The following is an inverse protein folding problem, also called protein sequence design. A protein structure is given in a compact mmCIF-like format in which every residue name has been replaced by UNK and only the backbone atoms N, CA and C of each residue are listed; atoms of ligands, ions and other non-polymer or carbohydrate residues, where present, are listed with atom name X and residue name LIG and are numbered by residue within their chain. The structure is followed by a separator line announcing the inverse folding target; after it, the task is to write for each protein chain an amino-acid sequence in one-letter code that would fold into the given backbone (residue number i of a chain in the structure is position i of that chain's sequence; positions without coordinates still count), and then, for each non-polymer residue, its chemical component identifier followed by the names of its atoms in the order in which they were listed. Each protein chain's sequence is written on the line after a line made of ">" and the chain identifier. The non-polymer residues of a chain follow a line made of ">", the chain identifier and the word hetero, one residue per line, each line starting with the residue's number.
data_IF_621900733579
#
_entry.id   IF_621900733579
#
_cell.length_a   1.000
_cell.length_b   1.000
_cell.length_c   1.000
_cell.angle_alpha   90.00
_cell.angle_beta   90.00
_cell.angle_gamma   90.00
#
_symmetry.space_group_name_H-M   'P 1'
#
loop_
_entity.id
_entity.type
_entity.pdbx_description
1 polymer ?
#
# COMPACT_ATOMS: atom_id res chain seq x y z
N UNK A 1 39.47 23.25 -71.69
CA UNK A 1 38.37 22.64 -72.22
C UNK A 1 37.40 21.67 -71.53
N UNK A 2 36.43 21.90 -71.00
CA UNK A 2 35.07 21.33 -71.22
C UNK A 2 34.42 19.82 -70.87
N UNK A 3 34.09 19.97 -70.23
CA UNK A 3 32.04 20.55 -69.78
C UNK A 3 31.87 19.53 -68.23
N UNK A 4 31.10 20.04 -67.53
CA UNK A 4 29.18 20.35 -67.11
C UNK A 4 29.19 18.94 -66.19
N UNK A 5 28.67 18.92 -65.43
CA UNK A 5 27.20 19.04 -64.22
C UNK A 5 26.57 17.96 -64.12
N UNK A 6 26.86 17.64 -63.36
CA UNK A 6 25.66 16.93 -62.49
C UNK A 6 25.30 17.14 -60.83
N UNK A 7 24.39 17.85 -60.65
CA UNK A 7 23.45 18.57 -59.68
C UNK A 7 23.56 17.87 -58.12
N UNK A 8 24.22 18.03 -56.97
CA UNK A 8 23.91 17.62 -55.64
C UNK A 8 23.31 19.02 -55.27
N UNK A 9 21.42 18.45 -54.81
CA UNK A 9 20.65 19.34 -54.08
C UNK A 9 20.78 19.55 -53.14
N UNK A 10 20.33 20.69 -52.84
CA UNK A 10 20.54 21.68 -51.54
C UNK A 10 19.49 20.92 -50.13
N UNK A 11 20.09 20.63 -49.39
CA UNK A 11 18.97 21.16 -47.90
C UNK A 11 19.91 21.52 -46.61
N UNK A 12 19.90 23.15 -47.25
CA UNK A 12 19.91 24.07 -45.45
C UNK A 12 18.92 24.37 -45.88
N UNK A 13 18.40 24.13 -44.45
CA UNK A 13 17.86 25.36 -43.55
C UNK A 13 17.47 24.73 -42.45
N UNK A 14 17.32 25.26 -41.53
CA UNK A 14 16.97 25.85 -39.69
C UNK A 14 17.20 24.54 -39.13
N UNK A 15 18.05 24.53 -38.33
CA UNK A 15 18.38 24.54 -36.73
C UNK A 15 17.83 25.38 -36.14
N UNK A 16 16.50 25.13 -36.03
CA UNK A 16 16.04 26.01 -34.79
C UNK A 16 13.99 25.94 -34.26
N UNK A 17 14.18 25.23 -33.01
CA UNK A 17 12.71 24.61 -32.31
C UNK A 17 12.37 23.73 -32.99
N UNK A 18 12.04 22.31 -32.02
CA UNK A 18 11.45 22.84 -30.49
C UNK A 18 12.55 21.62 -29.77
N UNK A 19 13.04 22.66 -28.61
CA UNK A 19 13.32 22.15 -27.34
C UNK A 19 12.93 23.09 -26.17
N UNK A 20 11.61 22.33 -26.41
CA UNK A 20 10.59 23.09 -25.13
C UNK A 20 9.50 21.72 -25.05
N UNK A 21 9.12 20.93 -23.74
CA UNK A 21 8.00 20.60 -23.78
C UNK A 21 8.25 19.21 -22.68
N UNK A 22 9.29 18.98 -22.04
CA UNK A 22 9.42 18.33 -20.94
C UNK A 22 10.02 19.29 -20.13
N UNK A 23 9.68 19.85 -19.28
CA UNK A 23 10.63 20.69 -18.43
C UNK A 23 10.62 19.67 -17.20
N UNK A 24 11.98 19.69 -16.71
CA UNK A 24 12.59 19.02 -15.13
C UNK A 24 11.34 19.72 -14.75
N UNK A 25 10.26 19.51 -13.93
CA UNK A 25 9.19 19.91 -12.83
C UNK A 25 10.20 21.09 -12.01
N UNK A 26 9.76 21.89 -11.40
CA UNK A 26 10.23 23.09 -10.90
C UNK A 26 10.22 22.82 -9.18
N UNK A 27 10.98 22.37 -8.56
CA UNK A 27 11.24 22.40 -6.98
C UNK A 27 10.23 23.45 -6.50
N UNK A 28 9.99 24.35 -6.96
CA UNK A 28 8.96 25.05 -6.38
C UNK A 28 7.36 25.25 -6.91
N UNK A 29 6.60 24.91 -6.29
CA UNK A 29 5.06 24.90 -6.17
C UNK A 29 4.73 25.84 -7.07
N UNK A 30 3.53 25.74 -7.87
CA UNK A 30 3.29 26.41 -9.15
C UNK A 30 2.88 27.92 -8.63
N UNK A 31 2.89 29.03 -9.32
CA UNK A 31 2.58 30.47 -9.17
C UNK A 31 1.15 31.03 -8.06
N UNK A 32 0.13 29.79 -8.73
CA UNK A 32 -0.82 30.32 -8.06
C UNK A 32 -0.88 29.68 -6.21
N UNK A 33 -0.03 29.11 -6.17
CA UNK A 33 0.32 29.19 -4.46
C UNK A 33 0.72 30.53 -3.70
N UNK A 34 0.26 30.98 -2.44
CA UNK A 34 0.67 31.99 -1.92
C UNK A 34 2.29 31.72 -1.05
N UNK A 35 3.23 32.57 -0.59
CA UNK A 35 4.36 31.97 -0.43
C UNK A 35 4.40 33.04 1.15
N UNK A 36 3.45 33.65 1.61
CA UNK A 36 3.63 33.39 2.62
C UNK A 36 3.31 31.91 3.86
N UNK A 37 3.41 32.11 5.38
CA UNK A 37 3.62 30.95 5.99
C UNK A 37 1.83 30.41 6.01
N UNK A 38 1.57 29.14 6.31
CA UNK A 38 0.39 28.95 6.58
C UNK A 38 -0.15 30.00 7.61
N UNK A 39 0.00 30.31 8.70
CA UNK A 39 -1.01 31.04 9.73
C UNK A 39 -0.60 32.69 8.64
N UNK A 40 0.30 33.07 8.16
CA UNK A 40 -0.41 34.55 7.61
C UNK A 40 -1.11 34.46 6.34
N UNK A 41 -1.39 33.41 5.51
CA UNK A 41 -2.23 33.29 4.68
C UNK A 41 -3.37 33.15 4.94
N UNK A 42 -3.52 32.26 6.03
CA UNK A 42 -4.77 31.81 6.95
C UNK A 42 -5.52 33.60 7.19
N UNK A 43 -4.91 33.89 7.94
CA UNK A 43 -4.84 35.41 8.39
C UNK A 43 -5.27 36.59 6.86
N UNK A 44 -5.04 36.20 5.81
CA UNK A 44 -5.00 37.01 4.69
C UNK A 44 -6.07 36.76 4.76
N UNK A 45 -6.64 35.28 3.97
CA UNK A 45 -7.36 34.86 3.41
C UNK A 45 -8.97 35.41 4.19
N UNK A 46 -8.48 35.30 5.28
CA UNK A 46 -9.75 35.88 6.52
C UNK A 46 -9.80 37.37 6.45
N UNK A 47 -8.81 37.94 6.31
CA UNK A 47 -8.92 40.03 6.34
C UNK A 47 -9.62 39.91 5.06
N UNK A 48 -9.16 39.22 3.76
CA UNK A 48 -9.56 39.01 2.28
C UNK A 48 -11.20 38.85 2.55
N UNK A 49 -11.43 38.42 2.93
CA UNK A 49 -12.66 37.63 3.40
C UNK A 49 -13.23 36.20 2.16
N UNK A 50 -11.47 36.08 2.04
CA UNK A 50 -11.64 34.83 0.40
C UNK A 50 -11.43 33.47 1.01
N UNK A 51 -11.52 32.50 0.25
CA UNK A 51 -11.30 31.22 0.56
C UNK A 51 -9.72 30.92 1.14
N UNK A 52 -9.46 29.84 2.06
CA UNK A 52 -8.38 29.31 2.52
C UNK A 52 -8.35 28.35 1.97
N UNK A 53 -7.60 27.94 0.69
CA UNK A 53 -7.15 26.81 -0.39
C UNK A 53 -5.89 25.98 0.77
N UNK A 54 -5.93 24.59 1.34
CA UNK A 54 -5.04 23.94 1.33
C UNK A 54 -4.35 22.95 0.55
N UNK A 55 -3.50 22.64 -0.14
CA UNK A 55 -2.91 21.47 -0.65
C UNK A 55 -1.94 20.71 -0.04
N UNK A 56 -2.08 19.77 0.97
CA UNK A 56 -0.64 19.08 1.45
C UNK A 56 -0.54 18.28 0.19
N UNK A 57 0.86 18.17 0.13
CA UNK A 57 1.75 17.40 -0.40
C UNK A 57 2.91 16.54 -0.33
N UNK A 58 3.89 15.76 -0.67
CA UNK A 58 5.33 15.38 -0.35
C UNK A 58 6.27 15.43 -1.54
N UNK A 59 7.65 15.56 -1.55
CA UNK A 59 8.16 15.64 -2.62
C UNK A 59 8.24 14.17 -3.22
N UNK A 60 7.85 12.87 -2.50
CA UNK A 60 7.76 11.57 -3.21
C UNK A 60 6.16 11.07 -3.71
N UNK A 61 5.68 12.36 -3.98
CA UNK A 61 4.09 12.18 -4.30
C UNK A 61 4.12 12.04 -5.40
N UNK A 62 3.89 11.24 -6.36
CA UNK A 62 3.40 11.61 -7.99
C UNK A 62 2.62 12.23 -8.52
N UNK A 63 1.41 11.46 -7.76
CA UNK A 63 -0.07 12.34 -8.33
C UNK A 63 0.16 13.47 -8.45
N UNK A 64 0.99 14.32 -6.71
CA UNK A 64 1.34 15.62 -6.34
C UNK A 64 1.79 16.26 -7.69
N UNK A 65 2.88 15.96 -7.96
CA UNK A 65 3.75 16.84 -9.12
C UNK A 65 2.60 16.33 -10.09
N UNK A 66 2.07 15.41 -10.70
CA UNK A 66 0.82 15.38 -11.92
C UNK A 66 0.00 16.36 -11.59
N UNK A 67 -0.39 16.74 -10.51
CA UNK A 67 -1.57 17.69 -10.54
C UNK A 67 -0.80 19.24 -10.54
N UNK A 68 0.20 19.77 -10.04
CA UNK A 68 1.48 20.75 -10.25
C UNK A 68 1.76 20.72 -11.84
N UNK A 69 1.88 19.60 -12.73
CA UNK A 69 2.44 20.02 -13.67
C UNK A 69 0.82 20.74 -15.00
N UNK A 70 -0.28 19.83 -14.56
CA UNK A 70 -1.03 19.75 -15.53
C UNK A 70 -2.72 20.89 -14.46
N UNK A 71 -3.08 20.48 -13.34
CA UNK A 71 -4.07 20.87 -12.68
C UNK A 71 -4.10 22.20 -11.75
N UNK A 72 -2.98 22.79 -11.13
CA UNK A 72 -2.67 23.95 -10.69
C UNK A 72 -1.64 25.03 -11.46
N UNK A 73 -1.76 24.67 -12.98
CA UNK A 73 -1.18 25.25 -14.24
C UNK A 73 -2.36 25.95 -14.83
N UNK A 74 -3.70 25.33 -14.83
CA UNK A 74 -4.91 25.20 -15.29
C UNK A 74 -5.44 26.68 -15.17
N UNK A 75 -5.66 27.51 -16.60
CA UNK A 75 -5.87 29.26 -16.41
C UNK A 75 -7.02 29.20 -16.02
N UNK A 76 -8.46 28.39 -15.79
CA UNK A 76 -9.44 28.68 -15.28
C UNK A 76 -9.32 28.82 -13.53
N UNK A 77 -8.45 27.18 -13.31
CA UNK A 77 -8.35 27.20 -12.00
C UNK A 77 -7.39 28.22 -11.28
N UNK A 78 -6.58 28.95 -11.84
CA UNK A 78 -5.60 30.07 -11.66
C UNK A 78 -6.11 31.59 -11.17
N UNK A 79 -7.26 31.62 -12.55
CA UNK A 79 -8.12 32.56 -12.51
C UNK A 79 -9.29 32.38 -10.94
N UNK A 80 -10.13 30.96 -11.15
CA UNK A 80 -10.85 31.15 -9.94
C UNK A 80 -9.70 31.34 -8.62
N UNK A 81 -8.53 31.01 -8.53
CA UNK A 81 -8.07 30.88 -7.05
C UNK A 81 -7.34 32.80 -6.79
N UNK A 82 -7.44 33.27 -7.39
CA UNK A 82 -6.96 34.49 -7.52
C UNK A 82 -7.57 35.39 -7.02
N UNK A 83 -8.94 35.23 -8.22
CA UNK A 83 -10.40 35.75 -7.90
C UNK A 83 -10.80 35.67 -6.39
N UNK A 84 -11.02 34.24 -5.94
CA UNK A 84 -11.63 33.65 -4.58
C UNK A 84 -11.38 33.31 -3.78
N UNK A 85 -9.83 32.90 -3.72
CA UNK A 85 -8.82 32.46 -2.43
C UNK A 85 -7.27 32.75 -2.43
N UNK A 86 -6.92 32.49 -1.45
CA UNK A 86 -5.46 32.19 -0.97
C UNK A 86 -5.08 31.06 -1.12
N UNK A 87 -4.49 30.33 -2.02
CA UNK A 87 -4.20 28.88 -1.72
C UNK A 87 -2.50 29.02 -1.25
N UNK A 88 -2.41 27.54 -0.75
CA UNK A 88 -1.00 27.88 0.04
C UNK A 88 -0.56 26.02 -0.03
N UNK A 89 0.37 25.67 -0.32
CA UNK A 89 1.07 24.35 -0.13
C UNK A 89 1.69 24.06 1.47
N UNK A 90 0.96 22.81 1.44
CA UNK A 90 1.90 22.36 3.17
C UNK A 90 2.20 20.97 2.12
N UNK A 91 3.89 20.88 2.78
CA UNK A 91 4.61 19.58 2.47
C UNK A 91 4.50 18.21 3.78
N UNK A 92 4.12 17.67 3.95
CA UNK A 92 3.86 16.95 5.20
C UNK A 92 5.22 16.54 6.34
N UNK A 93 6.19 16.27 4.96
CA UNK A 93 7.86 15.93 5.51
C UNK A 93 8.43 17.47 6.57
N UNK A 94 7.91 18.07 5.95
CA UNK A 94 8.73 19.13 6.51
C UNK A 94 7.51 20.37 7.49
N UNK A 95 5.99 20.18 7.32
CA UNK A 95 5.63 20.78 8.01
C UNK A 95 4.53 19.71 9.14
N UNK A 96 5.11 18.80 9.74
CA UNK A 96 4.43 17.45 10.46
C UNK A 96 3.22 18.00 11.66
N UNK A 97 3.76 18.97 12.01
CA UNK A 97 2.85 19.49 13.23
C UNK A 97 1.34 20.09 12.37
N UNK A 98 1.45 20.88 10.96
CA UNK A 98 0.64 21.32 10.44
C UNK A 98 -0.42 19.74 9.97
N UNK A 99 0.19 19.24 9.31
CA UNK A 99 -0.20 18.05 8.55
C UNK A 99 -1.19 17.13 9.73
N UNK A 100 -0.37 17.06 10.89
CA UNK A 100 -1.08 16.33 12.05
C UNK A 100 -2.09 16.82 12.48
N UNK A 101 -2.52 18.19 12.64
CA UNK A 101 -3.44 19.24 12.78
C UNK A 101 -4.52 19.16 12.04
N UNK A 102 -4.21 18.83 10.83
CA UNK A 102 -5.01 18.43 9.38
C UNK A 102 -5.85 17.74 9.16
N UNK A 103 -4.70 16.42 10.06
CA UNK A 103 -5.30 15.15 9.64
C UNK A 103 -5.14 14.59 8.41
N UNK A 104 -3.91 15.05 7.42
CA UNK A 104 -3.79 14.74 6.65
C UNK A 104 -3.43 13.40 6.56
N UNK A 105 -3.97 12.17 6.09
CA UNK A 105 -3.51 10.29 5.64
C UNK A 105 -3.35 9.97 4.58
N UNK A 106 -3.76 11.05 3.45
CA UNK A 106 -3.16 10.93 1.94
C UNK A 106 -3.13 12.12 1.37
N UNK A 107 -2.41 12.04 -0.05
CA UNK A 107 -1.54 13.43 -0.62
C UNK A 107 -1.89 12.80 -2.23
N UNK A 108 -2.20 14.07 -3.10
CA UNK A 108 -2.50 14.77 -2.75
C UNK A 108 -4.17 14.97 -1.76
N UNK A 109 -4.34 16.13 -0.90
CA UNK A 109 -5.44 16.64 -0.04
C UNK A 109 -5.96 18.30 -0.22
N UNK A 110 -6.73 18.44 -0.91
CA UNK A 110 -7.62 19.54 -1.00
C UNK A 110 -8.07 20.12 -0.11
N UNK A 111 -7.86 21.13 0.70
CA UNK A 111 -8.89 21.51 1.75
C UNK A 111 -9.31 22.86 1.86
N UNK A 112 -10.74 23.11 1.81
CA UNK A 112 -10.99 24.59 2.20
C UNK A 112 -11.85 24.76 3.05
N UNK A 113 -11.17 26.20 3.07
CA UNK A 113 -11.66 27.28 4.79
C UNK A 113 -12.36 28.11 4.35
N UNK A 114 -13.32 28.28 5.55
CA UNK A 114 -14.30 29.75 5.47
C UNK A 114 -14.28 29.92 7.07
N UNK A 115 -13.91 31.33 7.05
CA UNK A 115 -14.04 31.61 8.38
C UNK A 115 -13.61 30.95 9.76
N UNK A 116 -12.63 30.54 9.25
CA UNK A 116 -11.50 29.38 10.20
C UNK A 116 -11.91 28.27 10.71
N UNK A 117 -13.06 27.92 10.00
CA UNK A 117 -13.82 26.52 9.75
C UNK A 117 -13.12 25.37 8.53
N UNK A 118 -13.11 24.34 8.88
CA UNK A 118 -13.41 23.46 7.27
C UNK A 118 -14.49 23.66 6.74
N UNK A 119 -14.80 23.63 5.48
CA UNK A 119 -15.95 23.85 5.33
C UNK A 119 -15.60 22.45 4.32
N UNK A 120 -15.05 22.07 3.27
CA UNK A 120 -15.19 20.68 2.82
C UNK A 120 -13.58 20.40 2.53
N UNK A 121 -13.48 19.08 1.81
CA UNK A 121 -12.06 18.48 1.55
C UNK A 121 -12.16 17.58 0.22
N UNK A 122 -11.11 17.32 -0.55
CA UNK A 122 -10.96 16.51 -1.44
C UNK A 122 -9.84 15.44 -1.61
N UNK A 123 -9.96 14.17 -1.55
CA UNK A 123 -8.57 13.50 -1.52
C UNK A 123 -8.27 13.05 -3.19
N UNK A 124 -6.78 12.94 -3.21
CA UNK A 124 -6.29 12.24 -4.37
C UNK A 124 -6.15 13.04 -5.64
N UNK A 125 -5.76 12.49 -6.61
CA UNK A 125 -5.38 13.18 -7.96
C UNK A 125 -6.83 13.67 -8.49
N UNK A 126 -6.97 15.37 -8.91
CA UNK A 126 -7.82 15.78 -9.26
C UNK A 126 -7.34 15.83 -10.95
N UNK A 127 -8.14 16.29 -12.01
CA UNK A 127 -8.23 16.74 -12.91
C UNK A 127 -8.55 17.96 -12.98
N UNK A 128 -7.97 19.03 -14.00
CA UNK A 128 -8.57 20.40 -13.83
C UNK A 128 -9.70 20.88 -13.42
N UNK A 129 -10.65 20.10 -14.96
CA UNK A 129 -12.12 20.14 -14.46
C UNK A 129 -12.84 19.70 -13.01
N UNK A 130 -11.97 18.46 -12.28
CA UNK A 130 -12.49 18.27 -11.32
C UNK A 130 -12.45 19.10 -9.54
N UNK A 131 -11.24 19.40 -9.83
CA UNK A 131 -11.09 20.49 -9.00
C UNK A 131 -11.54 21.48 -9.13
N UNK A 132 -11.49 22.80 -10.46
CA UNK A 132 -12.79 23.54 -10.76
C UNK A 132 -14.17 23.59 -10.48
N UNK A 133 -14.57 21.99 -10.77
CA UNK A 133 -16.30 21.96 -10.44
C UNK A 133 -16.45 22.39 -8.74
N UNK A 134 -15.35 21.55 -7.85
CA UNK A 134 -15.40 21.39 -6.20
C UNK A 134 -14.93 22.65 -6.14
N UNK A 135 -13.90 23.67 -6.62
CA UNK A 135 -13.76 24.97 -6.12
C UNK A 135 -15.24 25.87 -6.38
N UNK A 136 -15.61 26.15 -7.34
CA UNK A 136 -16.75 26.21 -7.76
C UNK A 136 -18.01 26.00 -6.82
N UNK A 137 -17.95 24.61 -6.32
CA UNK A 137 -18.88 24.09 -5.36
C UNK A 137 -18.99 24.54 -3.95
N UNK A 138 -17.62 24.71 -3.81
CA UNK A 138 -17.97 25.39 -2.76
C UNK A 138 -18.23 26.96 -2.15
N UNK A 139 -17.76 27.66 -3.52
CA UNK A 139 -18.71 28.84 -3.79
C UNK A 139 -19.94 29.02 -4.04
N UNK A 140 -20.50 28.03 -4.36
CA UNK A 140 -21.88 27.96 -4.15
C UNK A 140 -22.47 27.19 -2.67
N UNK A 141 -21.52 27.34 -1.93
CA UNK A 141 -22.47 26.37 -0.28
C UNK A 141 -22.17 25.03 -1.00
N UNK A 142 -22.20 24.57 -1.89
CA UNK A 142 -22.25 23.00 -2.33
C UNK A 142 -21.10 22.02 -1.40
N UNK A 143 -21.36 21.42 -0.17
CA UNK A 143 -20.24 20.21 -0.35
C UNK A 143 -19.90 18.76 -0.99
N UNK A 144 -18.91 18.42 -1.70
CA UNK A 144 -18.74 17.18 -2.36
C UNK A 144 -19.68 16.26 -1.48
N UNK A 145 -19.80 16.00 -0.11
CA UNK A 145 -19.89 14.92 0.00
C UNK A 145 -21.53 14.95 -0.21
N UNK A 146 -21.97 15.78 -0.32
CA UNK A 146 -24.01 15.79 -1.32
C UNK A 146 -23.60 14.92 -2.25
N UNK A 147 -22.84 15.41 -3.34
CA UNK A 147 -22.98 14.94 -4.42
C UNK A 147 -22.61 13.60 -4.58
N UNK A 148 -21.98 13.13 -3.77
CA UNK A 148 -21.18 11.76 -3.43
C UNK A 148 -22.47 10.81 -3.14
N UNK A 149 -23.37 11.29 -1.96
CA UNK A 149 -24.30 10.66 -1.44
C UNK A 149 -25.83 10.14 -2.32
N UNK A 150 -25.77 11.89 -3.43
CA UNK A 150 -26.85 11.34 -4.12
C UNK A 150 -26.18 10.42 -5.43
N UNK A 151 -24.99 10.14 -5.64
CA UNK A 151 -24.39 8.98 -6.59
C UNK A 151 -24.52 7.50 -5.76
N UNK A 152 -24.27 7.76 -4.41
CA UNK A 152 -24.07 6.08 -3.79
C UNK A 152 -26.09 5.67 -3.82
N UNK A 153 -27.10 6.75 -3.30
CA UNK A 153 -28.48 6.18 -3.68
C UNK A 153 -28.93 5.86 -4.94
N UNK A 154 -27.93 5.71 -5.95
CA UNK A 154 -28.72 5.10 -7.13
C UNK A 154 -29.43 6.41 -8.22
N UNK A 155 -29.25 6.71 -9.11
CA UNK A 155 -29.95 7.43 -9.99
C UNK A 155 -31.41 6.67 -10.50
N UNK A 156 -32.45 6.44 -10.10
CA UNK A 156 -33.61 6.36 -10.47
C UNK A 156 -34.06 4.50 -11.50
N UNK A 157 -32.69 3.86 -11.33
CA UNK A 157 -33.13 2.80 -12.21
C UNK A 157 -32.59 1.32 -10.92
N UNK A 158 -32.95 1.46 -10.02
CA UNK A 158 -32.93 0.47 -9.50
C UNK A 158 -31.75 -0.50 -8.96
N UNK A 159 -30.68 -0.24 -9.35
CA UNK A 159 -29.50 -1.19 -9.20
C UNK A 159 -28.55 -0.40 -8.10
N UNK A 160 -28.54 -1.14 -7.37
CA UNK A 160 -27.03 -0.78 -6.24
C UNK A 160 -25.67 -0.27 -7.09
N UNK A 161 -25.09 0.69 -6.55
CA UNK A 161 -23.63 0.67 -7.55
C UNK A 161 -22.76 1.00 -5.88
N UNK A 162 -22.20 -0.56 -6.11
CA UNK A 162 -21.21 -0.85 -5.15
C UNK A 162 -19.79 0.50 -4.93
N UNK A 163 -19.41 0.85 -6.19
CA UNK A 163 -18.48 1.74 -5.97
C UNK A 163 -19.23 3.10 -5.66
N UNK A 164 -20.26 3.58 -5.92
CA UNK A 164 -20.55 4.85 -5.13
C UNK A 164 -20.71 4.44 -4.20
N UNK A 165 -21.40 3.25 -3.46
CA UNK A 165 -21.39 3.91 -1.66
C UNK A 165 -19.89 3.46 -1.32
N UNK A 166 -18.98 3.02 -1.84
CA UNK A 166 -17.57 2.62 -1.41
C UNK A 166 -17.15 3.98 -1.25
N UNK A 167 -17.25 4.69 -2.17
CA UNK A 167 -16.94 6.36 -2.22
C UNK A 167 -17.22 7.12 -1.19
N UNK A 168 -18.69 6.53 -0.85
CA UNK A 168 -19.34 7.42 -0.10
C UNK A 168 -18.67 6.90 1.61
N UNK A 169 -18.59 5.66 1.95
CA UNK A 169 -18.11 4.89 3.03
C UNK A 169 -16.49 5.82 3.23
N UNK A 170 -15.76 5.82 2.29
CA UNK A 170 -14.40 6.44 2.32
C UNK A 170 -14.53 7.89 2.40
N UNK A 171 -15.58 9.07 1.78
CA UNK A 171 -15.56 10.29 1.78
C UNK A 171 -16.41 10.85 3.53
N UNK A 172 -17.39 9.94 4.20
CA UNK A 172 -17.56 10.20 5.25
C UNK A 172 -16.35 9.69 6.04
N UNK A 173 -15.25 8.70 5.97
CA UNK A 173 -14.57 8.85 7.22
C UNK A 173 -13.64 10.28 6.97
N UNK A 174 -13.43 10.79 5.60
CA UNK A 174 -13.10 11.85 5.58
C UNK A 174 -13.56 12.98 6.09
N UNK A 175 -14.75 13.33 5.86
CA UNK A 175 -15.44 14.28 6.68
C UNK A 175 -15.64 14.16 7.76
N UNK A 176 -15.15 13.11 8.57
CA UNK A 176 -14.98 12.69 10.24
C UNK A 176 -16.24 12.47 10.58
N UNK A 177 -17.35 12.13 9.35
CA UNK A 177 -18.55 11.28 9.86
C UNK A 177 -18.57 9.98 10.19
N UNK A 178 -17.70 9.62 11.47
CA UNK A 178 -17.07 8.10 11.34
C UNK A 178 -18.68 6.80 11.72
N UNK A 179 -19.36 6.93 12.37
CA UNK A 179 -20.38 6.59 12.80
C UNK A 179 -21.61 6.14 11.15
N UNK A 180 -20.97 6.64 10.43
CA UNK A 180 -21.96 7.32 9.12
C UNK A 180 -21.47 6.32 8.31
N UNK A 181 -19.89 6.34 8.23
CA UNK A 181 -18.93 5.27 7.26
C UNK A 181 -18.59 4.00 8.22
N UNK A 182 -18.92 4.13 9.19
CA UNK A 182 -19.35 2.40 9.63
C UNK A 182 -20.49 1.85 9.50
N UNK A 183 -21.64 2.65 9.04
CA UNK A 183 -22.86 1.45 8.70
C UNK A 183 -22.86 1.66 6.83
N UNK A 184 -22.35 2.72 6.57
CA UNK A 184 -21.82 1.92 4.95
C UNK A 184 -21.01 1.17 4.67
N UNK A 185 -19.73 0.54 5.32
CA UNK A 185 -18.79 -0.26 5.97
C UNK A 185 -19.71 -1.60 6.40
N UNK A 186 -20.55 -1.70 6.86
CA UNK A 186 -21.22 -2.58 7.32
C UNK A 186 -22.12 -3.32 6.30
N UNK A 187 -23.03 -2.30 5.89
CA UNK A 187 -23.95 -2.49 4.54
C UNK A 187 -23.32 -3.08 3.60
N UNK A 188 -22.04 -2.52 3.21
CA UNK A 188 -21.16 -2.92 1.73
C UNK A 188 -20.75 -4.02 2.49
N UNK A 189 -20.33 -4.59 3.72
CA UNK A 189 -19.51 -5.95 4.23
C UNK A 189 -20.42 -6.69 3.65
N UNK A 190 -21.96 -6.58 3.95
CA UNK A 190 -23.08 -7.44 3.54
C UNK A 190 -23.70 -7.63 2.24
N UNK A 191 -23.26 -6.81 1.39
CA UNK A 191 -23.95 -6.73 0.61
C UNK A 191 -23.30 -6.54 -0.69
N UNK A 192 -21.95 -6.38 -0.73
CA UNK A 192 -21.13 -5.92 -1.95
C UNK A 192 -20.94 -7.12 -2.55
N UNK A 193 -20.83 -8.70 -1.86
CA UNK A 193 -20.28 -9.30 -3.15
C UNK A 193 -21.70 -10.22 -3.74
N UNK A 194 -22.88 -9.90 -3.00
CA UNK A 194 -24.17 -10.35 -3.54
C UNK A 194 -24.63 -9.97 -4.99
N UNK A 195 -24.18 -8.48 -4.93
CA UNK A 195 -24.32 -7.55 -5.78
C UNK A 195 -22.83 -7.36 -7.01
N UNK A 196 -22.03 -7.93 -6.51
CA UNK A 196 -20.20 -7.98 -7.49
C UNK A 196 -19.45 -8.73 -6.93
N UNK A 197 -20.01 -9.96 -7.18
CA UNK A 197 -18.51 -10.69 -6.58
C UNK A 197 -17.53 -11.10 -6.80
N UNK A 198 -17.42 -9.93 -8.06
CA UNK A 198 -15.55 -9.60 -8.55
C UNK A 198 -15.46 -8.54 -7.38
N UNK A 199 -15.92 -8.19 -6.29
CA UNK A 199 -15.14 -7.23 -5.36
C UNK A 199 -14.90 -7.86 -4.10
N UNK A 200 -14.99 -9.18 -4.01
CA UNK A 200 -14.16 -10.54 -3.13
C UNK A 200 -12.65 -10.22 -2.57
N UNK A 201 -12.13 -10.12 -3.63
CA UNK A 201 -10.84 -9.59 -3.12
C UNK A 201 -10.71 -7.60 -2.81
N UNK A 202 -11.41 -6.61 -3.14
CA UNK A 202 -11.64 -5.31 -2.35
C UNK A 202 -12.39 -5.31 -0.75
N UNK A 203 -13.05 -6.22 -0.74
CA UNK A 203 -13.60 -6.45 0.55
C UNK A 203 -12.88 -7.14 1.73
N UNK A 204 -12.09 -7.91 1.40
CA UNK A 204 -10.96 -8.77 2.24
C UNK A 204 -9.82 -7.91 2.70
N UNK A 205 -9.46 -6.84 1.52
CA UNK A 205 -8.16 -6.37 1.36
C UNK A 205 -8.61 -4.55 1.45
N UNK A 206 -8.40 -3.99 0.91
CA UNK A 206 -8.55 -2.20 0.50
C UNK A 206 -9.92 -2.05 1.97
N UNK A 207 -11.27 -2.26 1.75
CA UNK A 207 -11.98 -2.61 2.76
C UNK A 207 -11.85 -2.32 4.06
N UNK A 208 -11.56 -3.49 3.78
CA UNK A 208 -10.54 -4.23 5.34
C UNK A 208 -9.46 -3.40 6.29
N UNK A 209 -9.12 -2.98 5.57
CA UNK A 209 -7.98 -1.88 5.62
C UNK A 209 -8.38 -0.49 6.12
N UNK A 210 -9.63 0.27 5.48
CA UNK A 210 -10.41 1.47 5.83
C UNK A 210 -11.45 0.85 7.12
N UNK A 211 -11.25 -0.09 7.48
CA UNK A 211 -12.36 -0.59 8.30
C UNK A 211 -11.56 -0.41 9.46
N UNK A 212 -10.67 -1.49 9.42
CA UNK A 212 -9.36 -1.38 10.64
C UNK A 212 -9.13 0.11 11.27
N UNK A 213 -9.03 0.46 10.42
CA UNK A 213 -8.21 2.13 10.23
C UNK A 213 -9.63 3.05 11.53
N UNK A 214 -10.16 3.01 10.77
CA UNK A 214 -11.87 2.92 11.42
C UNK A 214 -12.24 2.78 12.75
N UNK A 215 -11.87 1.25 13.05
CA UNK A 215 -11.87 1.04 14.50
C UNK A 215 -10.96 1.58 15.41
N UNK A 216 -9.79 1.81 14.98
CA UNK A 216 -8.59 2.46 15.68
C UNK A 216 -8.98 3.74 16.03
N UNK A 217 -9.88 4.48 15.58
CA UNK A 217 -10.41 5.77 15.17
C UNK A 217 -12.01 6.31 16.01
N UNK A 218 -13.20 5.29 16.21
CA UNK A 218 -14.00 5.16 17.05
C UNK A 218 -14.31 4.03 17.59
N UNK A 219 -14.76 4.17 18.79
CA UNK A 219 -14.63 2.56 19.74
C UNK A 219 -16.31 2.17 19.32
N UNK A 220 -17.20 3.17 18.36
CA UNK A 220 -18.52 2.78 18.24
C UNK A 220 -18.75 1.78 16.97
N UNK A 221 -17.58 2.42 16.19
CA UNK A 221 -17.10 1.50 15.22
C UNK A 221 -16.33 -0.27 15.76
N UNK A 222 -15.57 0.02 16.21
CA UNK A 222 -14.72 -0.90 17.05
C UNK A 222 -16.04 -2.19 17.68
N UNK A 223 -16.74 -1.40 18.44
CA UNK A 223 -18.33 -2.16 18.87
C UNK A 223 -19.05 -2.96 17.83
N UNK A 224 -19.34 -1.97 16.65
CA UNK A 224 -19.82 -2.87 15.86
C UNK A 224 -19.53 -3.53 15.00
N UNK A 225 -18.17 -3.33 14.36
CA UNK A 225 -17.43 -4.39 13.60
C UNK A 225 -17.30 -5.73 14.74
N UNK A 226 -17.01 -5.82 16.01
CA UNK A 226 -17.35 -6.74 16.79
C UNK A 226 -18.12 -7.60 16.76
N UNK A 227 -19.53 -7.06 16.62
CA UNK A 227 -20.83 -7.43 17.01
C UNK A 227 -20.83 -8.02 15.03
N UNK A 228 -20.42 -7.93 13.77
CA UNK A 228 -20.39 -8.34 12.76
C UNK A 228 -19.47 -9.17 12.71
N UNK A 229 -18.35 -9.30 13.27
CA UNK A 229 -17.41 -10.41 13.64
C UNK A 229 -17.97 -12.09 14.16
N UNK A 230 -18.49 -11.44 15.38
CA UNK A 230 -19.45 -12.29 16.29
C UNK A 230 -20.74 -12.85 15.74
N UNK A 231 -21.24 -12.33 14.79
CA UNK A 231 -22.32 -13.13 14.11
C UNK A 231 -21.61 -13.93 12.74
N UNK A 232 -20.69 -14.03 13.00
CA UNK A 232 -19.92 -14.57 11.34
C UNK A 232 -19.19 -16.19 12.10
N UNK A 233 -18.52 -15.65 13.44
CA UNK A 233 -18.03 -16.12 14.34
C UNK A 233 -19.04 -17.74 14.71
N UNK A 234 -20.27 -17.73 15.08
CA UNK A 234 -21.13 -18.26 15.33
C UNK A 234 -21.31 -19.47 14.60
N UNK A 235 -22.14 -19.16 13.69
CA UNK A 235 -21.41 -20.17 12.58
C UNK A 235 -20.71 -21.32 12.06
N UNK A 236 -19.20 -20.77 12.50
CA UNK A 236 -18.16 -21.44 12.40
C UNK A 236 -18.41 -22.54 13.56
N UNK A 237 -18.68 -22.02 14.90
CA UNK A 237 -18.39 -22.67 15.89
C UNK A 237 -19.38 -23.73 16.00
N UNK A 238 -20.52 -23.81 14.98
CA UNK A 238 -22.04 -24.49 15.25
C UNK A 238 -21.32 -25.42 14.03
N UNK A 239 -19.79 -25.64 13.49
CA UNK A 239 -19.53 -26.67 12.76
C UNK A 239 -20.05 -26.51 11.28
N UNK A 240 -20.65 -25.52 10.85
CA UNK A 240 -21.26 -25.54 9.20
C UNK A 240 -19.73 -24.16 9.28
N UNK A 241 -18.66 -24.87 8.32
CA UNK A 241 -17.32 -24.30 8.35
C UNK A 241 -17.29 -24.10 6.47
N UNK A 242 -18.35 -23.00 5.84
CA UNK A 242 -18.39 -22.02 4.80
C UNK A 242 -16.37 -21.65 4.88
N UNK A 243 -15.89 -21.82 3.71
CA UNK A 243 -14.57 -21.22 3.67
C UNK A 243 -14.67 -19.45 3.36
N UNK A 244 -15.63 -19.16 3.01
CA UNK A 244 -16.15 -17.91 2.77
C UNK A 244 -15.85 -16.98 4.37
N UNK A 245 -16.95 -17.73 4.62
CA UNK A 245 -17.24 -17.02 6.46
C UNK A 245 -16.24 -17.36 7.44
N UNK A 246 -15.37 -18.80 6.88
CA UNK A 246 -14.02 -18.47 8.05
C UNK A 246 -12.99 -17.43 7.66
N UNK A 247 -13.21 -17.00 6.34
CA UNK A 247 -11.96 -15.84 5.39
C UNK A 247 -12.74 -14.72 6.32
N UNK A 248 -14.08 -14.58 6.43
CA UNK A 248 -14.74 -13.07 6.96
C UNK A 248 -14.11 -12.82 8.24
N UNK A 249 -14.54 -13.82 8.99
CA UNK A 249 -14.21 -14.07 10.32
C UNK A 249 -12.90 -13.65 10.49
N UNK A 250 -11.83 -14.49 9.99
CA UNK A 250 -10.18 -13.77 10.26
C UNK A 250 -9.66 -12.81 10.18
N UNK A 251 -10.40 -12.02 8.93
CA UNK A 251 -9.86 -10.56 8.32
C UNK A 251 -11.13 -9.64 9.39
N UNK A 252 -11.95 -10.35 9.93
CA UNK A 252 -12.38 -9.10 11.10
C UNK A 252 -12.26 -9.14 12.22
N UNK A 253 -11.48 -10.26 12.42
CA UNK A 253 -10.83 -10.42 13.61
C UNK A 253 -9.15 -9.46 14.02
N UNK A 254 -8.90 -9.32 12.05
CA UNK A 254 -7.68 -8.05 12.05
C UNK A 254 -8.43 -7.23 12.33
N UNK A 255 -9.47 -7.08 11.58
CA UNK A 255 -10.23 -5.53 11.47
C UNK A 255 -10.18 -4.63 12.90
N UNK A 256 -10.67 -5.54 14.17
CA UNK A 256 -10.85 -5.42 15.46
C UNK A 256 -9.77 -5.33 16.02
N UNK A 257 -8.54 -5.87 15.54
CA UNK A 257 -7.29 -6.17 16.48
C UNK A 257 -8.01 -7.40 17.39
N UNK A 258 -8.26 -8.10 16.96
CA UNK A 258 -8.70 -9.71 18.28
C UNK A 258 -8.02 -10.66 17.75
N UNK A 259 -6.28 -10.76 17.42
CA UNK A 259 -5.53 -11.66 17.18
C UNK A 259 -5.55 -12.96 18.36
N UNK A 260 -5.88 -12.56 19.32
CA UNK A 260 -6.31 -13.85 20.35
C UNK A 260 -7.29 -14.71 20.11
N UNK A 261 -8.47 -14.52 19.51
CA UNK A 261 -9.40 -15.38 18.92
C UNK A 261 -9.34 -15.95 17.67
N UNK A 262 -8.37 -15.23 17.04
CA UNK A 262 -7.34 -16.39 15.72
C UNK A 262 -6.42 -17.15 16.14
N UNK A 263 -5.47 -16.66 17.13
CA UNK A 263 -4.66 -18.18 17.55
C UNK A 263 -5.49 -18.89 18.37
N UNK A 264 -6.79 -18.46 19.71
CA UNK A 264 -7.22 -19.60 20.04
C UNK A 264 -8.06 -20.90 19.21
N UNK A 265 -8.66 -20.48 18.34
CA UNK A 265 -9.06 -21.22 17.35
C UNK A 265 -7.88 -21.94 16.20
N UNK A 266 -7.00 -21.29 15.84
CA UNK A 266 -6.07 -22.22 15.09
C UNK A 266 -5.26 -22.89 16.03
N UNK A 267 -5.22 -23.09 17.59
CA UNK A 267 -4.63 -24.13 18.49
C UNK A 267 -5.64 -25.14 18.39
N UNK A 268 -6.61 -24.92 18.13
CA UNK A 268 -7.78 -25.91 18.41
C UNK A 268 -7.72 -26.97 17.31
N UNK A 269 -7.63 -26.02 15.88
CA UNK A 269 -7.88 -26.60 14.97
C UNK A 269 -6.59 -26.94 14.01
N UNK A 270 -5.11 -26.56 14.12
CA UNK A 270 -4.09 -27.06 13.25
C UNK A 270 -3.16 -28.65 13.30
N UNK A 271 -3.71 -29.22 14.16
CA UNK A 271 -3.58 -30.74 14.05
C UNK A 271 -4.46 -31.97 13.60
N UNK A 272 -6.22 -31.06 13.42
CA UNK A 272 -7.31 -31.98 12.91
C UNK A 272 -6.93 -32.15 11.65
N UNK A 273 -6.86 -32.68 10.87
CA UNK A 273 -6.85 -33.30 9.18
C UNK A 273 -7.64 -32.70 8.19
N UNK A 274 -8.94 -32.63 8.90
CA UNK A 274 -9.62 -31.93 7.97
C UNK A 274 -10.01 -30.67 7.60
N UNK A 275 -8.89 -29.92 8.82
CA UNK A 275 -8.76 -28.40 8.29
C UNK A 275 -7.60 -28.13 7.91
N UNK A 276 -6.90 -29.62 7.07
CA UNK A 276 -5.88 -28.58 6.22
C UNK A 276 -6.15 -27.78 5.49
N UNK A 277 -6.58 -28.12 3.99
CA UNK A 277 -7.23 -27.70 3.10
C UNK A 277 -7.70 -26.47 3.55
N UNK A 278 -8.50 -25.81 4.29
CA UNK A 278 -9.07 -24.25 4.35
C UNK A 278 -7.87 -23.79 5.39
N UNK A 279 -6.77 -24.36 6.41
CA UNK A 279 -5.75 -23.46 6.76
C UNK A 279 -4.49 -23.05 5.41
N UNK A 280 -4.28 -24.36 4.73
CA UNK A 280 -3.45 -23.96 3.73
C UNK A 280 -4.26 -22.92 2.55
N UNK A 281 -5.85 -22.08 2.41
CA UNK A 281 -6.36 -21.23 1.81
C UNK A 281 -6.35 -20.09 2.62
N UNK A 282 -6.10 -20.18 3.78
CA UNK A 282 -6.04 -18.78 5.03
C UNK A 282 -4.86 -18.23 5.25
N UNK A 283 -3.87 -18.91 4.38
CA UNK A 283 -2.29 -18.53 4.31
C UNK A 283 -1.90 -17.28 4.47
N UNK A 284 -2.75 -16.54 3.73
CA UNK A 284 -2.38 -14.75 3.63
C UNK A 284 -2.69 -14.09 5.22
N UNK A 285 -4.41 -14.87 5.51
CA UNK A 285 -4.62 -14.30 6.91
C UNK A 285 -4.03 -14.72 7.99
N UNK A 286 -3.24 -15.66 8.29
CA UNK A 286 -2.76 -16.52 9.26
C UNK A 286 -1.19 -16.00 9.75
N UNK A 287 -0.38 -16.11 8.65
CA UNK A 287 1.16 -15.96 8.28
C UNK A 287 1.29 -14.84 8.86
N UNK A 288 0.50 -13.92 8.57
CA UNK A 288 1.68 -12.27 9.73
C UNK A 288 0.93 -12.79 11.03
N UNK A 289 -0.01 -12.97 11.21
CA UNK A 289 -0.38 -13.61 12.85
C UNK A 289 1.21 -13.97 13.68
N UNK A 290 0.93 -15.51 12.87
CA UNK A 290 1.98 -16.79 13.31
C UNK A 290 3.23 -15.85 13.27
N UNK A 291 3.94 -15.30 12.16
CA UNK A 291 5.20 -14.43 12.49
C UNK A 291 4.96 -13.35 13.77
N UNK A 292 4.76 -12.36 13.58
CA UNK A 292 4.72 -11.69 14.67
C UNK A 292 4.28 -12.51 16.20
N UNK A 293 3.76 -13.30 16.10
CA UNK A 293 3.60 -14.17 17.28
C UNK A 293 5.17 -15.69 17.63
N UNK A 294 5.82 -15.53 16.68
CA UNK A 294 7.20 -16.29 16.48
C UNK A 294 6.86 -18.13 16.49
N UNK A 295 5.81 -18.05 15.96
CA UNK A 295 5.43 -19.18 15.96
C UNK A 295 5.54 -19.50 14.24
N UNK A 296 6.88 -19.89 13.77
CA UNK A 296 7.32 -19.99 12.64
C UNK A 296 7.22 -21.60 12.51
N UNK A 297 7.16 -22.67 12.93
CA UNK A 297 6.85 -24.11 12.78
C UNK A 297 5.53 -23.91 12.22
N UNK A 298 4.57 -23.22 13.15
CA UNK A 298 3.08 -23.26 12.57
C UNK A 298 2.98 -22.55 11.15
N UNK A 299 3.90 -21.92 10.68
CA UNK A 299 4.00 -21.14 9.50
C UNK A 299 3.93 -22.07 8.87
N UNK A 300 4.79 -23.05 8.26
CA UNK A 300 5.16 -24.24 7.80
C UNK A 300 3.76 -25.52 7.20
N UNK A 301 3.21 -25.56 8.58
CA UNK A 301 1.77 -26.16 8.41
C UNK A 301 0.69 -25.60 7.45
N UNK A 302 1.05 -24.52 7.06
CA UNK A 302 0.05 -23.54 6.16
C UNK A 302 0.63 -23.73 4.67
N UNK A 303 1.31 -24.57 4.40
CA UNK A 303 1.99 -24.64 3.52
C UNK A 303 2.52 -26.37 2.87
N UNK A 304 1.33 -26.73 2.65
CA UNK A 304 1.86 -28.42 2.74
C UNK A 304 2.81 -28.78 1.44
N UNK A 305 2.57 -28.10 0.47
CA UNK A 305 3.28 -28.30 -0.65
C UNK A 305 4.05 -27.10 -0.73
N UNK A 306 5.63 -26.60 -0.81
CA UNK A 306 6.69 -25.88 -0.64
C UNK A 306 7.02 -25.43 -1.94
N UNK A 307 7.23 -26.34 -2.59
CA UNK A 307 7.46 -26.12 -4.32
C UNK A 307 6.52 -25.32 -4.69
N UNK A 308 5.38 -25.88 -5.10
CA UNK A 308 4.16 -25.79 -5.44
C UNK A 308 4.21 -24.15 -4.68
N UNK A 309 4.32 -23.75 -3.89
CA UNK A 309 4.23 -22.73 -3.35
C UNK A 309 4.60 -22.03 -4.22
N UNK A 310 6.31 -22.03 -4.19
CA UNK A 310 7.26 -20.86 -4.69
C UNK A 310 6.85 -21.10 -5.75
N UNK A 311 6.46 -21.84 -7.14
CA UNK A 311 5.99 -21.52 -8.16
C UNK A 311 5.03 -20.83 -8.56
N UNK A 312 3.93 -20.60 -7.79
CA UNK A 312 2.81 -19.60 -7.50
C UNK A 312 3.43 -18.37 -7.14
N UNK A 313 4.57 -17.87 -6.66
CA UNK A 313 4.91 -17.04 -5.88
C UNK A 313 5.63 -16.21 -7.31
N UNK A 314 6.57 -17.44 -7.90
CA UNK A 314 7.58 -16.82 -8.77
C UNK A 314 6.25 -16.56 -10.10
N UNK A 315 5.58 -17.14 -10.29
CA UNK A 315 4.34 -16.79 -11.50
C UNK A 315 4.02 -15.31 -11.06
N UNK A 316 3.52 -15.06 -10.25
CA UNK A 316 2.89 -13.54 -9.83
C UNK A 316 3.61 -12.74 -9.55
N UNK A 317 5.27 -12.93 -9.10
CA UNK A 317 6.36 -11.76 -9.12
C UNK A 317 5.94 -11.86 -10.76
N UNK A 318 6.42 -12.83 -12.06
CA UNK A 318 6.73 -12.31 -13.08
C UNK A 318 5.34 -11.80 -13.97
N UNK A 319 4.44 -11.89 -13.17
CA UNK A 319 2.74 -11.27 -14.01
C UNK A 319 2.79 -9.89 -13.40
N UNK A 320 3.68 -9.39 -12.46
CA UNK A 320 3.17 -8.25 -11.33
C UNK A 320 4.84 -7.16 -12.14
N UNK A 321 5.69 -7.91 -12.45
CA UNK A 321 6.89 -7.08 -12.73
C UNK A 321 6.78 -7.10 -14.47
N UNK A 322 5.84 -8.09 -15.33
CA UNK A 322 5.78 -7.66 -16.41
C UNK A 322 4.53 -6.29 -16.68
N UNK A 323 3.99 -5.86 -15.52
CA UNK A 323 2.98 -4.50 -15.66
C UNK A 323 3.65 -3.58 -15.92
N UNK A 324 3.39 -2.79 -17.11
CA UNK A 324 4.21 -1.64 -17.84
C UNK A 324 3.61 -0.31 -16.96
N UNK A 325 4.50 0.38 -16.18
CA UNK A 325 4.19 1.45 -15.98
C UNK A 325 4.09 2.30 -17.16
N UNK A 326 3.86 3.96 -17.11
CA UNK A 326 3.64 4.80 -18.54
C UNK A 326 5.04 5.23 -18.58
N UNK A 327 5.81 4.54 -18.04
CA UNK A 327 7.36 5.48 -18.15
C UNK A 327 8.38 4.09 -17.30
N UNK A 328 9.95 4.24 -17.36
CA UNK A 328 10.73 3.71 -17.67
C UNK A 328 10.69 3.90 -15.94
N UNK A 329 10.68 4.98 -14.95
CA UNK A 329 11.06 5.39 -13.75
C UNK A 329 10.07 4.39 -13.41
N UNK A 330 8.99 3.99 -13.42
CA UNK A 330 7.76 3.58 -12.73
C UNK A 330 8.15 2.27 -13.36
N UNK A 331 8.44 1.67 -14.51
CA UNK A 331 8.51 0.62 -14.90
C UNK A 331 9.81 -0.36 -13.15
N UNK A 332 10.81 0.14 -13.47
CA UNK A 332 11.66 -0.18 -12.61
C UNK A 332 11.51 0.06 -11.10
N UNK A 333 10.74 0.59 -10.34
CA UNK A 333 9.95 0.64 -9.17
C UNK A 333 8.80 -0.67 -9.27
N UNK A 334 8.41 -0.99 -10.15
CA UNK A 334 7.50 -1.54 -10.13
C UNK A 334 8.14 -3.17 -10.03
N UNK A 335 9.68 -3.30 -11.09
CA UNK A 335 10.11 -4.41 -10.75
C UNK A 335 10.45 -4.73 -9.64
N UNK A 336 11.74 -3.69 -8.86
CA UNK A 336 12.05 -4.07 -7.62
C UNK A 336 10.73 -4.45 -6.37
N UNK A 337 10.01 -3.43 -6.84
CA UNK A 337 8.79 -3.70 -5.79
C UNK A 337 8.23 -5.59 -5.34
N UNK A 338 8.04 -6.00 -7.20
CA UNK A 338 8.02 -7.57 -7.34
C UNK A 338 8.76 -8.22 -6.93
N UNK A 339 10.18 -7.86 -7.22
CA UNK A 339 11.42 -8.83 -6.82
C UNK A 339 11.39 -8.61 -5.43
N UNK A 340 11.22 -7.31 -4.47
CA UNK A 340 11.07 -7.74 -3.25
C UNK A 340 9.96 -8.41 -2.49
N UNK A 341 9.06 -8.27 -2.74
CA UNK A 341 7.94 -9.37 -2.69
C UNK A 341 8.18 -10.96 -2.89
N UNK A 342 8.38 -11.21 -3.58
CA UNK A 342 8.71 -12.33 -4.11
C UNK A 342 9.89 -12.79 -2.75
N UNK A 343 11.17 -12.37 -3.02
CA UNK A 343 12.10 -12.50 -1.84
C UNK A 343 11.92 -12.91 -0.44
N UNK A 344 11.05 -11.78 -0.47
CA UNK A 344 9.99 -11.61 1.22
C UNK A 344 9.30 -13.25 1.36
N UNK A 345 8.47 -13.14 0.95
CA UNK A 345 7.30 -14.76 1.01
C UNK A 345 8.72 -16.08 0.85
N UNK A 346 9.21 -16.06 0.25
CA UNK A 346 10.33 -17.35 -0.02
C UNK A 346 10.89 -17.22 1.15
N UNK A 347 11.47 -16.02 1.19
CA UNK A 347 12.80 -16.50 2.83
C UNK A 347 11.42 -16.57 3.98
N UNK A 348 10.74 -16.14 4.49
CA UNK A 348 9.33 -16.64 5.52
C UNK A 348 9.19 -18.29 5.13
N UNK A 349 8.81 -18.82 3.98
CA UNK A 349 8.46 -20.13 4.13
C UNK A 349 9.60 -21.19 4.15
N UNK A 350 10.86 -20.67 3.79
CA UNK A 350 12.29 -20.88 3.88
C UNK A 350 12.26 -21.04 5.48
N UNK A 351 12.49 -20.13 6.03
CA UNK A 351 12.69 -20.01 7.75
C UNK A 351 11.46 -20.91 8.64
N UNK A 352 9.98 -20.78 7.61
CA UNK A 352 9.12 -21.79 8.65
C UNK A 352 9.44 -23.20 8.67
N UNK A 353 9.89 -23.51 7.29
CA UNK A 353 10.73 -25.24 7.08
C UNK A 353 11.71 -25.55 8.31
N UNK A 354 12.44 -24.72 8.41
CA UNK A 354 13.51 -24.79 9.19
C UNK A 354 13.16 -24.74 10.53
N UNK A 355 12.36 -24.11 10.88
CA UNK A 355 11.57 -24.16 12.19
C UNK A 355 11.22 -25.61 12.61
N UNK A 356 10.01 -25.58 11.09
CA UNK A 356 9.65 -27.23 11.54
C UNK A 356 10.54 -28.38 11.57
N UNK A 357 11.30 -28.30 11.85
CA UNK A 357 12.46 -29.40 11.41
C UNK A 357 12.45 -30.09 10.03
N UNK A 358 12.19 -29.45 8.65
CA UNK A 358 11.76 -30.21 7.40
C UNK A 358 13.29 -29.15 6.80
N UNK A 359 14.86 -29.25 7.28
CA UNK A 359 15.28 -28.71 6.93
C UNK A 359 16.24 -29.15 5.45
N UNK A 360 15.96 -30.73 5.02
CA UNK A 360 15.64 -31.31 4.10
C UNK A 360 15.51 -30.61 2.56
N UNK A 361 14.13 -30.59 3.19
CA UNK A 361 13.22 -29.81 2.24
C UNK A 361 13.85 -28.32 2.02
N UNK A 362 13.34 -27.44 3.46
CA UNK A 362 14.03 -26.22 2.98
C UNK A 362 15.03 -25.89 2.27
N UNK A 363 16.19 -26.83 2.48
CA UNK A 363 17.06 -26.40 1.92
C UNK A 363 17.19 -26.83 0.08
N UNK A 364 16.33 -27.82 0.01
CA UNK A 364 15.74 -27.81 -1.62
C UNK A 364 14.98 -26.62 -2.53
N UNK A 365 14.19 -26.05 -1.48
CA UNK A 365 12.83 -24.85 -1.81
C UNK A 365 14.18 -23.97 -1.99
N UNK A 366 15.36 -23.72 -0.96
CA UNK A 366 15.92 -22.56 -1.06
C UNK A 366 17.15 -22.57 -2.70
N UNK A 367 17.39 -23.63 -2.82
CA UNK A 367 18.22 -24.32 -3.99
C UNK A 367 17.58 -23.25 -5.19
N UNK A 368 15.93 -24.02 -5.11
CA UNK A 368 15.14 -23.68 -6.37
C UNK A 368 14.96 -22.09 -6.38
N UNK A 369 14.65 -21.48 -5.22
CA UNK A 369 14.65 -20.04 -5.33
C UNK A 369 15.58 -19.66 -5.72
N UNK A 370 17.40 -19.82 -5.51
CA UNK A 370 18.12 -19.06 -5.69
C UNK A 370 18.31 -19.67 -7.60
N UNK A 371 17.56 -20.23 -8.09
CA UNK A 371 17.43 -20.68 -8.77
C UNK A 371 16.72 -19.57 -10.39
N UNK A 372 15.55 -19.26 -9.36
CA UNK A 372 14.85 -18.47 -9.98
C UNK A 372 15.14 -16.83 -9.78
N UNK A 373 15.88 -16.63 -8.90
CA UNK A 373 16.55 -15.18 -8.22
C UNK A 373 18.16 -15.60 -7.57
N UNK A 374 18.90 -15.81 -8.69
CA UNK A 374 20.60 -15.76 -8.49
C UNK A 374 21.06 -14.69 -7.57
N UNK A 375 20.07 -13.87 -7.18
CA UNK A 375 20.62 -11.94 -6.82
C UNK A 375 21.46 -12.47 -5.45
N UNK A 376 22.23 -11.41 -4.95
CA UNK A 376 23.01 -11.36 -3.60
C UNK A 376 21.73 -11.47 -2.84
N UNK A 377 20.43 -10.08 -3.11
CA UNK A 377 19.64 -10.12 -2.21
C UNK A 377 18.17 -11.21 -2.17
N UNK A 378 18.18 -11.84 -2.59
CA UNK A 378 17.66 -13.18 -2.75
C UNK A 378 18.51 -13.87 -1.38
N UNK A 379 20.23 -14.50 -1.36
CA UNK A 379 20.79 -15.06 -0.16
C UNK A 379 20.28 -14.09 0.77
N UNK A 380 20.56 -12.57 0.85
CA UNK A 380 20.42 -12.19 1.57
C UNK A 380 19.18 -11.73 2.54
N UNK A 381 18.38 -11.86 1.71
CA UNK A 381 17.03 -12.30 2.18
C UNK A 381 16.20 -13.43 2.55
N UNK A 382 16.87 -14.67 2.32
CA UNK A 382 16.75 -16.35 3.10
C UNK A 382 17.56 -16.16 4.19
N UNK A 383 18.57 -15.56 4.14
CA UNK A 383 19.72 -15.87 5.95
C UNK A 383 19.40 -14.49 6.59
N UNK A 384 18.86 -13.50 6.34
CA UNK A 384 18.26 -12.68 7.17
C UNK A 384 16.97 -12.99 8.05
N UNK A 385 15.87 -13.26 7.07
CA UNK A 385 14.77 -14.25 7.66
C UNK A 385 14.66 -14.97 8.71
N UNK A 386 15.95 -16.04 7.91
CA UNK A 386 16.22 -17.30 8.93
C UNK A 386 16.94 -16.99 10.31
N UNK A 387 17.93 -15.80 9.96
CA UNK A 387 18.56 -15.36 11.74
C UNK A 387 16.96 -15.06 12.68
N UNK A 388 16.15 -13.43 11.71
CA UNK A 388 15.66 -13.27 12.43
C UNK A 388 14.22 -14.17 13.39
N UNK A 389 14.07 -14.81 12.63
CA UNK A 389 13.19 -16.48 12.55
C UNK A 389 13.97 -17.51 13.76
N UNK A 390 15.41 -16.48 14.40
CA UNK A 390 16.00 -17.83 15.50
C UNK A 390 16.26 -19.17 14.88
N UNK A 391 16.70 -19.30 13.33
CA UNK A 391 16.73 -20.64 12.51
C UNK A 391 18.15 -20.74 12.06
N UNK A 392 18.97 -19.97 12.14
CA UNK A 392 20.40 -19.24 11.94
C UNK A 392 20.94 -21.01 11.80
N UNK A 393 22.09 -21.41 10.49
CA UNK A 393 22.79 -22.63 10.28
C UNK A 393 23.63 -22.08 9.78
N UNK A 394 24.90 -22.84 10.00
CA UNK A 394 26.00 -22.67 9.89
C UNK A 394 26.52 -22.67 8.36
N UNK A 395 25.89 -23.76 7.47
CA UNK A 395 25.96 -23.39 6.00
C UNK A 395 26.02 -22.10 5.52
N UNK A 396 24.57 -21.16 6.42
CA UNK A 396 24.52 -19.87 5.72
C UNK A 396 25.17 -19.11 5.52
N UNK A 397 26.35 -19.15 6.49
CA UNK A 397 27.76 -18.63 6.67
C UNK A 397 28.74 -18.59 4.96
N UNK A 398 28.05 -19.98 4.37
CA UNK A 398 28.82 -20.19 3.59
C UNK A 398 28.15 -19.36 2.44
N UNK A 399 27.11 -19.64 2.40
CA UNK A 399 25.76 -18.80 1.12
C UNK A 399 26.22 -17.11 1.32
N UNK A 400 26.53 -16.52 2.66
CA UNK A 400 26.99 -15.21 2.43
C UNK A 400 28.32 -15.00 1.88
N UNK A 401 29.11 -15.89 1.70
CA UNK A 401 30.39 -15.84 1.00
C UNK A 401 30.81 -16.26 -0.30
N UNK A 402 29.62 -16.79 -0.65
CA UNK A 402 29.38 -17.12 -2.57
C UNK A 402 29.86 -16.58 -3.56
N UNK A 403 30.19 -17.15 -4.49
CA UNK A 403 30.17 -16.34 -5.65
C UNK A 403 29.73 -14.92 -6.12
N UNK A 404 28.46 -15.45 -6.16
CA UNK A 404 26.92 -14.83 -6.28
C UNK A 404 27.22 -13.58 -5.45
N UNK A 405 27.23 -13.57 -4.12
CA UNK A 405 27.32 -12.19 -2.98
C UNK A 405 29.00 -11.61 -3.49
N UNK A 406 30.17 -11.85 -3.63
CA UNK A 406 31.47 -11.60 -4.28
C UNK A 406 31.07 -10.73 -5.54
N UNK A 407 30.27 -11.26 -6.67
CA UNK A 407 30.12 -11.05 -7.72
C UNK A 407 29.48 -9.44 -7.71
N UNK A 408 28.43 -9.81 -7.04
CA UNK A 408 27.26 -8.27 -6.76
C UNK A 408 27.89 -7.08 -6.31
N UNK A 409 27.68 -5.97 -7.81
CA UNK A 409 27.87 -4.48 -7.28
C UNK A 409 27.37 -3.70 -6.46
N UNK A 410 27.47 -4.17 -5.11
CA UNK A 410 26.71 -3.20 -3.75
C UNK A 410 27.27 -2.05 -3.47
N UNK A 411 26.48 -1.04 -3.29
CA UNK A 411 27.10 0.15 -2.49
C UNK A 411 27.48 -0.19 -1.32
N UNK A 412 27.68 1.51 -0.29
CA UNK A 412 28.26 0.89 0.91
C UNK A 412 27.48 1.08 1.86
N UNK A 413 26.01 1.29 1.38
CA UNK A 413 24.97 0.79 2.40
C UNK A 413 25.22 -0.23 2.91
N UNK A 414 24.86 -0.95 1.56
CA UNK A 414 24.58 -2.28 0.99
C UNK A 414 26.20 -3.40 2.26
N UNK A 415 27.10 -2.88 1.47
CA UNK A 415 28.27 -3.55 1.86
C UNK A 415 28.32 -3.57 3.61
N UNK A 416 27.72 -2.44 3.88
CA UNK A 416 27.74 -2.24 5.94
C UNK A 416 26.40 -2.99 5.98
N UNK A 417 25.22 -3.33 5.08
CA UNK A 417 24.55 -3.96 5.62
C UNK A 417 25.21 -5.21 5.66
N UNK A 418 25.34 -6.23 4.72
CA UNK A 418 26.15 -7.47 4.57
C UNK A 418 26.90 -7.96 5.66
N UNK A 419 27.87 -6.88 5.71
CA UNK A 419 28.95 -7.20 6.86
C UNK A 419 28.27 -7.46 8.51
N UNK A 420 27.55 -6.69 8.69
CA UNK A 420 26.47 -6.49 10.06
C UNK A 420 25.79 -8.16 9.76
N UNK A 421 24.94 -8.02 9.01
CA UNK A 421 24.07 -9.42 9.07
C UNK A 421 25.25 -10.81 8.91
N UNK A 422 26.56 -10.63 8.46
CA UNK A 422 27.48 -12.03 8.80
C UNK A 422 27.83 -11.86 10.29
N UNK A 423 28.15 -10.89 10.72
CA UNK A 423 28.31 -11.00 12.18
C UNK A 423 27.09 -11.14 13.59
N UNK A 424 26.08 -10.98 12.91
CA UNK A 424 25.05 -11.15 13.52
C UNK A 424 24.25 -12.87 13.79
N UNK A 425 24.84 -13.19 12.51
CA UNK A 425 24.90 -14.66 12.39
C UNK A 425 25.86 -15.29 12.82
N UNK A 426 26.98 -14.92 12.72
CA UNK A 426 28.51 -15.99 13.67
C UNK A 426 28.00 -15.77 15.06
N UNK A 427 27.46 -15.22 15.37
CA UNK A 427 27.03 -15.06 16.98
C UNK A 427 25.86 -15.19 17.46
N UNK A 428 24.81 -15.71 16.40
CA UNK A 428 23.83 -16.74 16.80
C UNK A 428 23.92 -17.97 16.67
N UNK A 429 24.38 -18.34 15.52
CA UNK A 429 25.20 -19.55 14.91
C UNK A 429 26.18 -19.94 16.71
N UNK A 430 26.96 -19.67 17.25
CA UNK A 430 27.81 -19.66 18.18
C UNK A 430 26.70 -19.76 19.57
N UNK A 431 25.75 -18.82 19.64
CA UNK A 431 24.95 -19.12 21.44
C UNK A 431 23.96 -20.19 21.02
N UNK A 432 23.53 -20.57 20.01
CA UNK A 432 22.74 -21.79 19.77
C UNK A 432 23.49 -23.20 19.74
N UNK A 433 24.69 -23.16 19.30
CA UNK A 433 25.82 -23.90 19.28
C UNK A 433 26.06 -24.10 21.29
N UNK A 434 26.16 -23.52 22.00
CA UNK A 434 26.63 -23.37 23.62
C UNK A 434 25.05 -24.34 24.24
N UNK A 435 23.97 -23.52 23.73
CA UNK A 435 22.55 -23.88 24.81
C UNK A 435 22.90 -25.48 23.94
N UNK A 436 22.98 -26.19 23.19
CA UNK A 436 22.98 -27.55 22.78
C UNK A 436 23.88 -28.13 23.61
N UNK A 437 24.70 -27.84 24.20
CA UNK A 437 25.60 -28.73 24.76
C UNK A 437 25.60 -28.57 26.36
N UNK A 438 24.77 -27.29 27.02
CA UNK A 438 24.22 -27.45 28.31
C UNK A 438 23.08 -28.12 28.45
N UNK A 439 22.33 -28.57 27.48
CA UNK A 439 21.01 -29.88 27.18
C UNK A 439 21.66 -30.83 27.43
N UNK A 440 22.58 -31.43 27.47
CA UNK A 440 22.94 -32.64 27.28
C UNK A 440 24.18 -32.77 28.43
#
# INVERSE_FOLDING_TARGET
>A
MMRFILVLAVLALSCAAVAEGFGHASSEPPAVFDKRSYTDAKKAADAGKKWFIVKATAVWCGPCKKMDATTWVDDKVIKWVKDNAVAVVVDVDKQQDIAGDLAIEAMPTMIAFKDGQEFDRVVGYKAPAELLEWLEGIARGEKSIEAVKKKAKGGGGGKEDIQARFNLAKKLVQDGQLDLATDEYIWLWQHMLEHNPAMYGVRGSFMARDMKRLAVRSKEATQKFTLLRDRTGQEIQNSKVDPDDLSDWLVLNNVIGDRKATLDWFDKVKDQGKWKPLLARQALNLSPILIEENRWADVARLYPDPMQQLDRDHELFRLTAERHGPDEETRKIMEESSSRFFRERVAQLYAALLAAAREKEAQTYADQARKLDDSAAMVQSLVSTALDAGQARTFHLDWLQSETIKKAKLNSDDEAALKDLRTRLDSAIKKGGDARKESK
#
